data_IF_755238536415
#
_entry.id   IF_755238536415
#
_cell.length_a   1.000
_cell.length_b   1.000
_cell.length_c   1.000
_cell.angle_alpha   90.00
_cell.angle_beta   90.00
_cell.angle_gamma   90.00
#
_symmetry.space_group_name_H-M   'P 1'
#
loop_
_entity.id
_entity.type
_entity.pdbx_description
1 polymer ?
#
# COMPACT_ATOMS: atom_id res chain seq x y z
N UNK A 1 1.47 9.21 9.13
CA UNK A 1 0.50 9.84 9.67
C UNK A 1 0.13 11.36 9.05
N UNK A 2 -1.02 11.99 8.81
CA UNK A 2 -1.36 13.15 7.89
C UNK A 2 -0.54 14.29 8.75
N UNK A 3 0.12 15.41 8.69
CA UNK A 3 0.58 16.45 9.46
C UNK A 3 -0.46 16.98 10.53
N UNK A 4 -1.57 17.37 10.64
CA UNK A 4 -2.49 18.26 11.50
C UNK A 4 -2.58 16.84 12.60
N UNK A 5 -1.64 15.50 12.48
CA UNK A 5 -2.36 14.67 13.99
C UNK A 5 -3.70 14.20 14.43
N UNK A 6 -4.80 14.86 13.77
CA UNK A 6 -6.01 14.30 14.03
C UNK A 6 -6.12 12.48 13.00
N UNK A 7 -6.64 11.80 14.03
CA UNK A 7 -7.07 10.33 14.17
C UNK A 7 -8.40 10.61 12.93
N UNK A 8 -7.89 10.01 11.84
CA UNK A 8 -9.17 9.70 10.56
C UNK A 8 -9.71 8.12 10.62
N UNK A 9 -10.89 7.76 10.38
CA UNK A 9 -11.18 6.90 10.53
C UNK A 9 -10.26 6.10 8.93
N UNK A 10 -9.74 4.87 9.31
CA UNK A 10 -9.01 4.23 8.60
C UNK A 10 -9.54 4.11 7.43
N UNK A 11 -10.27 4.07 7.11
CA UNK A 11 -11.74 3.80 5.37
C UNK A 11 -11.37 5.04 4.83
N UNK A 12 -11.16 6.41 5.84
CA UNK A 12 -10.99 7.24 4.77
C UNK A 12 -9.57 7.80 4.29
N UNK A 13 -10.34 7.68 2.88
CA UNK A 13 -8.51 8.26 1.94
C UNK A 13 -7.98 9.69 2.00
N UNK A 14 -8.68 10.55 2.75
CA UNK A 14 -8.43 11.96 2.75
C UNK A 14 -8.73 12.12 4.08
N UNK A 15 -8.21 13.18 4.69
CA UNK A 15 -8.20 13.24 6.03
C UNK A 15 -9.40 14.46 5.90
N UNK A 16 -10.52 14.44 6.99
CA UNK A 16 -11.38 14.69 7.06
C UNK A 16 -11.63 16.51 7.53
N UNK A 17 -9.56 16.72 8.00
CA UNK A 17 -9.10 18.10 8.84
C UNK A 17 -8.91 18.84 7.95
N UNK A 18 -7.63 18.05 7.59
CA UNK A 18 -6.40 18.81 6.43
C UNK A 18 -6.58 18.32 4.94
N UNK A 19 -7.70 17.51 4.72
CA UNK A 19 -7.88 17.65 3.21
C UNK A 19 -6.79 16.97 2.58
N UNK A 20 -5.35 16.24 3.71
CA UNK A 20 -4.68 15.21 2.87
C UNK A 20 -4.58 14.25 2.52
N UNK A 21 -4.22 13.38 1.22
CA UNK A 21 -4.04 11.92 1.32
C UNK A 21 -3.58 10.98 2.54
N UNK A 22 -4.21 10.30 2.79
CA UNK A 22 -3.26 9.25 3.89
C UNK A 22 -1.68 9.03 3.56
N UNK A 23 -1.29 8.85 4.16
CA UNK A 23 0.05 8.67 3.54
C UNK A 23 -0.02 6.55 3.23
N UNK A 24 1.48 6.74 2.11
CA UNK A 24 1.72 5.49 2.14
C UNK A 24 2.14 4.62 3.05
N UNK A 25 1.76 3.41 3.00
CA UNK A 25 2.20 2.71 3.82
C UNK A 25 3.21 1.72 3.27
N UNK A 26 4.21 1.73 4.40
CA UNK A 26 5.43 0.52 4.90
C UNK A 26 4.89 -0.72 4.81
N UNK A 27 4.97 -0.95 3.16
CA UNK A 27 4.59 -2.60 3.06
C UNK A 27 5.64 -3.38 3.20
N UNK A 28 5.67 -4.53 4.01
CA UNK A 28 6.40 -6.01 3.90
C UNK A 28 6.47 -5.99 2.69
N UNK A 29 7.95 -7.26 2.50
CA UNK A 29 8.54 -7.80 1.33
C UNK A 29 7.48 -8.70 0.79
N UNK A 30 6.60 -7.81 -0.22
CA UNK A 30 6.08 -8.52 -1.43
C UNK A 30 3.96 -8.56 -0.66
N UNK A 31 4.46 -8.02 0.20
CA UNK A 31 2.53 -7.06 0.19
C UNK A 31 2.22 -6.29 -0.62
N UNK A 32 0.76 -6.45 -0.35
CA UNK A 32 0.42 -5.09 -1.75
C UNK A 32 -0.85 -4.54 -1.18
N UNK A 33 -0.76 -3.18 -1.70
CA UNK A 33 -2.01 -2.54 -1.40
C UNK A 33 -3.14 -2.99 -2.45
N UNK A 34 -4.64 -3.36 -2.56
CA UNK A 34 -5.32 -2.69 -3.85
C UNK A 34 -5.63 -1.32 -4.27
N UNK A 35 -5.00 -1.55 -5.23
CA UNK A 35 -5.86 0.29 -5.93
C UNK A 35 -7.08 0.69 -6.20
N UNK A 36 -8.02 -0.77 -5.67
CA UNK A 36 -9.46 -0.30 -5.95
C UNK A 36 -9.96 0.30 -4.13
N UNK A 37 -9.14 -0.08 -3.21
CA UNK A 37 -9.94 -0.19 -2.09
C UNK A 37 -9.00 -0.06 -0.99
N UNK A 38 -7.86 -0.44 -1.14
CA UNK A 38 -6.46 0.53 -0.37
C UNK A 38 -6.79 -0.73 0.85
N UNK A 39 -6.74 -1.80 0.65
CA UNK A 39 -6.93 -2.97 1.54
C UNK A 39 -5.16 -3.66 1.20
N UNK A 40 -5.18 -3.86 2.74
CA UNK A 40 -3.50 -4.51 2.46
C UNK A 40 -4.22 -6.25 2.59
N UNK A 41 -3.24 -6.55 1.29
CA UNK A 41 -3.11 -8.16 1.50
C UNK A 41 -1.76 -8.56 1.65
N UNK A 42 -1.90 -9.75 1.79
CA UNK A 42 -0.80 -10.67 2.14
C UNK A 42 -0.29 -11.02 0.76
N UNK A 43 0.92 -11.29 0.68
CA UNK A 43 1.84 -12.00 -0.66
C UNK A 43 1.31 -12.68 -1.31
N UNK A 44 0.89 -14.13 -0.40
CA UNK A 44 0.28 -14.66 -1.25
C UNK A 44 -1.40 -14.34 -1.61
N UNK A 45 -1.83 -14.05 -1.66
CA UNK A 45 -3.29 -13.37 -2.05
C UNK A 45 -2.95 -12.97 -3.74
N UNK A 46 -3.25 -13.40 -4.41
CA UNK A 46 -3.95 -13.24 -5.87
C UNK A 46 -4.91 -12.32 -6.36
N UNK A 47 -5.72 -12.22 -5.34
CA UNK A 47 -6.98 -11.03 -5.60
C UNK A 47 -7.22 -11.09 -4.26
N UNK A 48 -7.49 -9.39 -4.05
CA UNK A 48 -7.63 -8.66 -2.93
C UNK A 48 -8.92 -9.06 -2.06
N UNK A 49 -9.20 -10.00 -0.69
CA UNK A 49 -9.89 -10.78 0.36
C UNK A 49 -11.08 -9.36 0.57
N UNK A 50 -10.79 -8.10 0.36
CA UNK A 50 -11.65 -7.47 0.22
C UNK A 50 -12.82 -7.38 -0.30
N UNK A 51 -12.44 -6.89 -1.92
CA UNK A 51 -12.96 -6.35 -2.83
C UNK A 51 -13.07 -6.97 -4.28
N UNK A 52 -11.93 -8.17 -3.84
CA UNK A 52 -11.97 -9.51 -5.17
C UNK A 52 -11.25 -9.15 -6.67
N UNK A 53 -10.81 -7.55 -6.63
CA UNK A 53 -9.97 -6.95 -7.82
C UNK A 53 -8.63 -8.00 -7.85
N UNK A 54 -8.23 -8.04 -8.76
CA UNK A 54 -7.03 -9.00 -9.10
C UNK A 54 -5.69 -8.03 -8.95
N UNK A 55 -4.38 -9.00 -8.16
CA UNK A 55 -3.46 -8.38 -7.68
C UNK A 55 -2.97 -7.50 -8.81
N UNK A 56 -2.21 -6.44 -8.81
CA UNK A 56 -1.28 -5.69 -9.98
C UNK A 56 -0.39 -6.26 -10.24
N UNK A 57 -0.07 -6.52 -11.44
CA UNK A 57 1.55 -6.95 -11.87
C UNK A 57 2.72 -5.63 -11.26
N UNK A 58 2.95 -5.88 -10.33
CA UNK A 58 4.14 -5.26 -9.32
C UNK A 58 5.35 -5.26 -10.60
N UNK A 59 5.46 -4.44 -11.79
CA UNK A 59 6.96 -4.25 -12.06
C UNK A 59 7.42 -3.46 -11.60
N UNK A 60 7.05 -2.94 -10.43
CA UNK A 60 7.68 -2.03 -9.60
C UNK A 60 8.52 -2.44 -8.96
N UNK A 61 7.85 -3.24 -8.18
CA UNK A 61 8.40 -3.60 -6.62
C UNK A 61 9.76 -4.82 -7.47
N UNK A 62 9.83 -5.28 -8.38
CA UNK A 62 10.82 -6.02 -8.66
C UNK A 62 12.26 -5.25 -8.88
N UNK A 63 12.28 -4.17 -9.18
CA UNK A 63 13.51 -3.41 -9.27
C UNK A 63 14.29 -2.89 -7.70
N UNK A 64 13.35 -2.51 -6.18
CA UNK A 64 13.81 -1.94 -5.29
C UNK A 64 14.97 -3.46 -4.97
N UNK A 65 14.56 -4.99 -5.30
CA UNK A 65 15.35 -5.69 -4.68
C UNK A 65 16.30 -6.54 -5.58
N UNK A 66 16.42 -5.85 -7.06
CA UNK A 66 17.23 -5.98 -7.71
C UNK A 66 18.28 -5.32 -7.36
N UNK A 67 18.35 -4.11 -6.54
CA UNK A 67 19.56 -2.85 -6.45
C UNK A 67 20.51 -3.49 -5.29
N UNK A 68 19.71 -3.86 -4.50
CA UNK A 68 20.38 -4.21 -2.90
C UNK A 68 21.18 -5.70 -2.98
N UNK A 69 20.82 -6.45 -4.17
CA UNK A 69 21.47 -7.64 -4.40
C UNK A 69 23.15 -7.89 -4.69
N UNK A 70 23.51 -6.89 -4.91
CA UNK A 70 25.17 -6.68 -5.42
C UNK A 70 26.22 -6.04 -3.94
N UNK A 71 26.32 -7.05 -3.50
CA UNK A 71 27.81 -6.89 -3.03
C UNK A 71 28.98 -6.77 -3.99
N UNK A 72 29.65 -6.34 -3.59
CA UNK A 72 30.69 -5.98 -4.32
C UNK A 72 32.05 -6.64 -4.07
#
# INVERSE_FOLDING_TARGET
>A
MCRCQFLNFARNRVCMRCSERRPKRQLEYGEWECPSCDYLNFRRNMSCNKCKCERPNDTALQYEDAIWSRPS
#
